data_IF_040329802517
#
_entry.id   IF_040329802517
#
_cell.length_a   1.000
_cell.length_b   1.000
_cell.length_c   1.000
_cell.angle_alpha   90.00
_cell.angle_beta   90.00
_cell.angle_gamma   90.00
#
_symmetry.space_group_name_H-M   'P 1'
#
loop_
_entity.id
_entity.type
_entity.pdbx_description
1 polymer ?
#
# COMPACT_ATOMS: atom_id res chain seq x y z
N UNK A 1 4.82 7.97 30.09
CA UNK A 1 3.49 8.60 30.60
C UNK A 1 2.82 9.47 29.73
N UNK A 2 1.66 9.16 29.29
CA UNK A 2 0.73 9.64 28.31
C UNK A 2 -0.10 11.23 28.84
N UNK A 3 0.26 12.59 28.41
CA UNK A 3 -0.13 13.48 28.54
C UNK A 3 -1.26 13.93 28.36
N UNK A 4 -2.39 14.29 30.05
CA UNK A 4 -3.71 14.18 29.63
C UNK A 4 -3.90 15.39 28.51
N UNK A 5 -3.25 16.52 28.73
CA UNK A 5 -3.52 17.52 27.56
C UNK A 5 -3.55 16.98 26.11
N UNK A 6 -2.74 15.99 26.08
CA UNK A 6 -2.20 15.55 24.50
C UNK A 6 -3.69 14.72 24.03
N UNK A 7 -4.23 13.82 25.09
CA UNK A 7 -5.06 13.05 25.26
C UNK A 7 -6.36 14.00 25.22
N UNK A 8 -6.96 14.88 25.65
CA UNK A 8 -7.98 15.32 25.30
C UNK A 8 -8.34 16.02 24.85
N UNK A 9 -6.79 16.94 23.57
CA UNK A 9 -6.78 17.17 22.43
C UNK A 9 -7.28 16.31 21.15
N UNK A 10 -6.75 14.82 21.66
CA UNK A 10 -6.92 14.06 20.57
C UNK A 10 -8.17 13.76 20.34
N UNK A 11 -9.05 13.69 21.52
CA UNK A 11 -10.51 13.34 21.44
C UNK A 11 -11.42 14.61 21.17
N UNK A 12 -10.93 16.02 20.77
CA UNK A 12 -11.65 17.07 20.46
C UNK A 12 -12.56 18.18 21.60
N UNK A 13 -11.81 18.11 22.32
CA UNK A 13 -12.42 18.98 23.71
C UNK A 13 -12.08 20.81 23.56
N UNK A 14 -10.65 20.93 22.58
CA UNK A 14 -10.12 22.00 22.44
C UNK A 14 -10.01 22.06 21.01
N UNK A 15 -11.03 23.24 20.33
CA UNK A 15 -11.18 23.02 19.25
C UNK A 15 -10.11 23.39 18.21
N UNK A 16 -8.91 24.19 18.37
CA UNK A 16 -8.04 24.85 17.54
C UNK A 16 -6.75 23.73 17.36
N UNK A 17 -6.60 22.81 18.44
CA UNK A 17 -5.48 21.99 19.03
C UNK A 17 -5.87 20.81 18.44
N UNK A 18 -7.33 20.33 18.47
CA UNK A 18 -7.67 19.79 17.12
C UNK A 18 -7.91 19.41 15.86
N UNK A 19 -8.32 20.20 15.44
CA UNK A 19 -8.08 20.85 13.83
C UNK A 19 -6.64 20.85 13.54
N UNK A 20 -5.89 21.45 14.49
CA UNK A 20 -4.11 21.60 13.97
C UNK A 20 -3.74 19.99 13.85
N UNK A 21 -4.17 19.25 14.84
CA UNK A 21 -3.65 17.45 15.01
C UNK A 21 -4.20 16.96 13.85
N UNK A 22 -5.29 16.86 13.50
CA UNK A 22 -6.25 16.12 12.49
C UNK A 22 -5.48 16.93 10.74
N UNK A 23 -5.15 18.20 10.53
CA UNK A 23 -4.24 18.71 9.82
C UNK A 23 -3.12 17.89 9.32
N UNK A 24 -2.24 17.56 10.46
CA UNK A 24 -0.96 17.30 10.44
C UNK A 24 -0.82 15.77 10.16
N UNK A 25 -2.16 15.02 11.11
CA UNK A 25 -2.45 13.58 10.54
C UNK A 25 -2.43 13.64 8.91
N UNK A 26 -3.27 14.50 8.46
CA UNK A 26 -3.74 14.38 6.97
C UNK A 26 -2.96 15.32 6.27
N UNK A 27 -1.96 15.50 6.12
CA UNK A 27 -0.76 16.16 6.10
C UNK A 27 0.37 14.60 5.83
N UNK A 28 0.51 13.52 6.51
CA UNK A 28 1.18 12.41 7.12
C UNK A 28 0.61 11.61 5.68
N UNK A 29 -0.77 11.70 5.98
CA UNK A 29 -1.31 10.13 5.30
C UNK A 29 -1.35 10.77 3.60
N UNK A 30 -1.42 12.07 3.65
CA UNK A 30 -1.19 12.64 1.98
C UNK A 30 0.22 12.45 1.40
N UNK A 31 0.95 12.86 1.88
CA UNK A 31 2.62 12.33 1.63
C UNK A 31 2.70 11.83 1.06
N UNK A 32 3.80 11.69 -0.17
CA UNK A 32 3.84 10.70 -1.17
C UNK A 32 5.12 9.56 -0.84
N UNK A 33 5.94 9.89 0.50
CA UNK A 33 6.71 8.72 1.02
C UNK A 33 5.47 7.65 1.98
N UNK A 34 4.36 8.47 2.44
CA UNK A 34 3.40 7.50 3.09
C UNK A 34 2.50 6.92 2.18
N UNK A 35 2.00 7.54 0.87
CA UNK A 35 1.48 6.65 0.13
C UNK A 35 1.99 5.41 -0.54
N UNK A 36 3.03 5.71 -1.02
CA UNK A 36 4.43 4.38 -1.27
C UNK A 36 4.59 3.09 0.02
N UNK A 37 4.32 3.94 0.93
CA UNK A 37 4.80 2.95 2.12
C UNK A 37 3.27 1.86 2.44
N UNK A 38 2.12 2.57 2.24
CA UNK A 38 1.11 1.91 2.44
C UNK A 38 0.23 0.90 1.34
N UNK A 39 1.46 1.41 0.36
CA UNK A 39 1.15 0.74 -1.32
C UNK A 39 1.44 -0.61 -0.87
N UNK A 40 3.19 -0.55 -0.66
CA UNK A 40 4.37 -1.67 -0.76
C UNK A 40 4.35 -2.69 0.98
N UNK A 41 3.36 -2.21 1.74
CA UNK A 41 3.47 -2.62 2.73
C UNK A 41 2.36 -3.51 2.71
N UNK A 42 0.87 -3.27 2.48
CA UNK A 42 -0.30 -3.91 1.80
C UNK A 42 0.25 -5.21 1.54
N UNK A 43 0.57 -4.90 -0.16
CA UNK A 43 1.05 -5.74 -0.47
C UNK A 43 2.11 -7.13 0.04
N UNK A 44 2.83 -6.76 0.61
CA UNK A 44 4.13 -7.63 1.32
C UNK A 44 3.22 -8.29 2.75
N UNK A 45 2.78 -7.50 3.24
CA UNK A 45 1.77 -8.41 4.60
C UNK A 45 0.53 -9.40 4.02
N UNK A 46 0.14 -8.84 2.57
CA UNK A 46 -1.09 -9.76 2.21
C UNK A 46 -0.05 -11.24 1.56
N UNK A 47 0.96 -11.19 1.06
CA UNK A 47 2.12 -11.91 0.74
C UNK A 47 2.30 -13.02 1.99
N UNK A 48 2.82 -12.56 2.83
CA UNK A 48 3.54 -13.17 4.01
C UNK A 48 2.33 -13.73 4.74
N UNK A 49 1.05 -13.24 5.14
CA UNK A 49 -0.21 -13.74 5.50
C UNK A 49 -1.01 -14.72 4.82
N UNK A 50 -1.03 -14.41 3.45
CA UNK A 50 -1.49 -15.70 2.37
C UNK A 50 -0.43 -16.93 2.83
N UNK A 51 0.97 -17.00 2.49
CA UNK A 51 1.91 -18.28 2.79
C UNK A 51 1.16 -18.99 4.43
N UNK A 52 1.16 -18.04 5.08
CA UNK A 52 0.83 -18.63 6.63
C UNK A 52 -0.11 -19.68 6.57
N UNK A 53 -1.34 -18.95 5.77
CA UNK A 53 -2.96 -18.92 6.31
C UNK A 53 -3.01 -20.35 5.13
N UNK A 54 -2.02 -20.74 4.08
CA UNK A 54 -2.21 -21.60 3.19
C UNK A 54 -1.39 -22.63 3.58
N UNK A 55 -0.24 -22.70 4.61
CA UNK A 55 0.66 -23.76 5.15
C UNK A 55 -0.48 -24.05 6.54
N UNK A 56 -1.02 -23.48 7.14
CA UNK A 56 -2.47 -23.55 8.40
C UNK A 56 -3.27 -24.73 7.64
N UNK A 57 -4.11 -23.97 6.71
CA UNK A 57 -5.36 -24.91 5.93
C UNK A 57 -4.91 -26.13 5.38
N UNK A 58 -3.71 -25.85 4.83
CA UNK A 58 -3.37 -27.31 4.41
C UNK A 58 -3.46 -28.77 5.18
N UNK A 59 -3.06 -28.16 6.35
CA UNK A 59 -2.63 -29.14 8.01
C UNK A 59 -4.13 -29.73 8.10
N UNK A 60 -4.86 -28.63 8.16
CA UNK A 60 -6.56 -28.93 9.21
C UNK A 60 -7.63 -28.93 8.18
N UNK A 61 -7.40 -28.53 7.22
CA UNK A 61 -8.68 -29.39 5.84
C UNK A 61 -8.23 -28.93 4.86
N UNK A 62 -7.54 -30.34 4.15
CA UNK A 62 -7.20 -30.49 2.91
C UNK A 62 -8.00 -30.36 1.72
N UNK A 63 -9.10 -30.46 2.15
CA UNK A 63 -10.77 -30.19 1.19
C UNK A 63 -10.62 -28.12 0.82
N UNK A 64 -9.94 -27.70 1.84
CA UNK A 64 -10.44 -26.14 1.69
C UNK A 64 -10.08 -25.58 0.07
N UNK A 65 -10.86 -24.98 -0.58
CA UNK A 65 -10.23 -23.97 -1.74
C UNK A 65 -9.00 -23.13 -1.82
N UNK A 66 -8.07 -23.02 -1.40
CA UNK A 66 -6.93 -21.86 -0.94
C UNK A 66 -7.40 -21.29 -2.00
N UNK A 67 -7.17 -21.29 -3.80
CA UNK A 67 -7.22 -20.63 -4.70
C UNK A 67 -8.67 -19.45 -4.92
N UNK A 68 -9.31 -20.01 -4.31
CA UNK A 68 -11.01 -19.41 -4.38
C UNK A 68 -10.69 -17.90 -3.81
N UNK A 69 -10.24 -18.49 -2.10
CA UNK A 69 -9.93 -17.44 -0.84
C UNK A 69 -8.26 -16.40 -1.48
N UNK A 70 -7.84 -17.04 -1.93
CA UNK A 70 -6.63 -16.22 -2.64
C UNK A 70 -6.66 -15.25 -3.87
N UNK A 71 -8.14 -15.98 -4.38
CA UNK A 71 -8.80 -14.84 -5.48
C UNK A 71 -9.53 -13.13 -4.74
N UNK A 72 -9.84 -13.59 -3.63
CA UNK A 72 -10.60 -12.79 -3.11
C UNK A 72 -9.92 -11.67 -2.25
N UNK A 73 -9.23 -12.14 -1.83
CA UNK A 73 -7.61 -11.65 -1.15
C UNK A 73 -7.18 -10.60 -2.01
N UNK A 74 -6.42 -11.36 -3.09
CA UNK A 74 -5.92 -10.48 -3.71
C UNK A 74 -6.23 -8.89 -4.59
N UNK A 75 -8.32 -9.68 -4.93
CA UNK A 75 -8.74 -8.42 -5.23
C UNK A 75 -9.09 -7.14 -4.45
N UNK A 76 -9.23 -7.45 -3.27
CA UNK A 76 -8.75 -6.66 -2.09
C UNK A 76 -8.08 -5.71 -1.94
N UNK A 77 -6.36 -6.38 -2.08
CA UNK A 77 -5.17 -5.89 -1.42
C UNK A 77 -5.05 -4.65 -2.13
N UNK A 78 -4.85 -5.91 -4.04
CA UNK A 78 -4.17 -4.72 -4.98
C UNK A 78 -4.73 -3.83 -5.00
N UNK A 79 -6.26 -3.46 -5.17
CA UNK A 79 -7.12 -2.67 -5.22
C UNK A 79 -7.14 -1.63 -4.14
N UNK A 80 -6.99 -1.89 -3.10
CA UNK A 80 -6.71 -0.95 -1.39
C UNK A 80 -5.10 -0.76 -2.01
N UNK A 81 -4.04 -1.23 -2.68
CA UNK A 81 -2.46 -0.37 -2.93
C UNK A 81 -2.72 0.21 -3.89
N UNK A 82 -3.81 0.30 -4.71
CA UNK A 82 -3.79 1.26 -6.26
C UNK A 82 -4.40 2.63 -5.79
N UNK A 83 -5.45 2.22 -5.06
CA UNK A 83 -5.65 3.30 -3.65
C UNK A 83 -4.75 4.92 -3.70
N UNK A 84 -3.75 4.07 -3.02
CA UNK A 84 -2.96 4.29 -2.64
C UNK A 84 -1.58 4.95 -3.54
N UNK A 85 -0.80 4.09 -4.39
CA UNK A 85 -0.27 4.87 -5.31
C UNK A 85 -0.32 5.27 -6.66
N UNK A 86 -2.01 5.34 -6.82
CA UNK A 86 -2.68 6.18 -7.94
C UNK A 86 -2.34 7.48 -7.84
N UNK A 87 -2.43 8.15 -6.72
CA UNK A 87 -2.27 9.75 -6.73
C UNK A 87 -0.94 10.08 -6.63
N UNK A 88 0.45 9.46 -7.36
CA UNK A 88 1.23 9.47 -7.26
C UNK A 88 1.78 10.31 -8.36
N UNK A 89 2.60 11.22 -8.11
CA UNK A 89 2.90 11.93 -9.85
C UNK A 89 4.19 12.57 -9.78
N UNK A 90 5.11 11.30 -11.22
CA UNK A 90 6.18 11.48 -11.44
C UNK A 90 7.03 12.88 -11.65
N UNK A 91 5.89 13.77 -12.25
CA UNK A 91 6.06 15.16 -12.87
C UNK A 91 6.16 16.23 -12.17
N UNK A 92 6.09 15.81 -10.25
CA UNK A 92 6.15 16.61 -9.40
C UNK A 92 7.63 16.63 -8.53
N UNK A 93 8.14 17.30 -8.14
CA UNK A 93 9.52 17.11 -7.85
C UNK A 93 9.63 16.02 -6.57
N UNK A 94 8.71 16.34 -5.29
CA UNK A 94 8.25 15.82 -4.18
C UNK A 94 7.99 14.33 -4.40
N UNK A 95 7.13 14.19 -5.47
CA UNK A 95 6.93 12.37 -5.34
C UNK A 95 7.76 11.91 -6.02
N UNK A 96 8.38 12.38 -6.92
CA UNK A 96 9.58 11.25 -7.58
C UNK A 96 10.86 11.56 -6.64
N UNK A 97 11.22 12.83 -5.60
CA UNK A 97 11.88 12.47 -4.66
C UNK A 97 11.77 11.21 -3.74
N UNK A 98 10.42 11.40 -3.15
CA UNK A 98 9.88 9.81 -2.53
C UNK A 98 9.96 8.31 -3.15
N UNK A 99 9.54 8.48 -4.37
CA UNK A 99 10.46 7.65 -5.15
C UNK A 99 11.35 6.79 -5.26
N UNK A 100 12.13 7.76 -5.64
CA UNK A 100 14.06 7.61 -4.98
C UNK A 100 14.17 7.18 -4.03
N UNK A 101 14.29 7.91 -3.06
CA UNK A 101 14.39 8.04 -1.44
C UNK A 101 13.63 6.45 -0.94
N UNK A 102 12.53 5.93 -1.23
CA UNK A 102 12.22 4.75 -0.40
C UNK A 102 13.23 3.47 -0.69
N UNK A 103 12.79 2.82 0.24
CA UNK A 103 13.37 1.58 0.12
C UNK A 103 13.28 0.55 -1.07
N UNK A 104 13.94 0.30 -2.08
CA UNK A 104 13.90 -0.56 -3.54
C UNK A 104 13.55 -1.92 -3.15
N UNK A 105 14.00 -2.73 -2.52
CA UNK A 105 13.96 -4.03 -2.66
C UNK A 105 12.43 -4.63 -1.80
N UNK A 106 11.83 -3.86 -0.63
CA UNK A 106 10.25 -4.42 -0.75
C UNK A 106 9.57 -3.26 -2.30
N UNK A 107 9.81 -2.35 -2.31
CA UNK A 107 9.15 -1.75 -3.42
C UNK A 107 9.30 -2.28 -4.68
N UNK A 108 10.51 -2.40 -4.86
CA UNK A 108 10.07 -3.18 -6.68
C UNK A 108 9.72 -4.59 -6.57
N UNK A 109 9.44 -5.09 -5.33
CA UNK A 109 8.56 -6.52 -5.12
C UNK A 109 7.24 -6.43 -5.57
N UNK A 110 6.81 -5.62 -4.44
CA UNK A 110 5.14 -4.50 -4.75
C UNK A 110 4.76 -4.47 -5.58
N UNK A 111 6.06 -3.57 -6.51
CA UNK A 111 5.41 -2.85 -8.06
C UNK A 111 5.47 -3.82 -8.96
N UNK A 112 6.07 -5.20 -8.94
CA UNK A 112 6.57 -6.66 -10.51
C UNK A 112 4.93 -6.95 -9.57
N UNK A 113 4.65 -7.59 -7.99
CA UNK A 113 3.57 -8.08 -7.71
C UNK A 113 2.40 -7.28 -8.36
N UNK A 114 2.16 -6.09 -8.02
CA UNK A 114 1.51 -5.31 -8.66
C UNK A 114 0.95 -5.51 -10.28
N UNK A 115 1.91 -5.19 -10.60
CA UNK A 115 1.90 -5.48 -12.73
C UNK A 115 1.44 -6.49 -12.83
N UNK A 116 1.74 -7.73 -12.15
CA UNK A 116 1.46 -8.63 -12.74
C UNK A 116 0.08 -9.22 -12.39
N UNK A 117 -0.96 -9.32 -11.14
CA UNK A 117 -1.96 -8.73 -11.09
C UNK A 117 -2.54 -8.05 -11.87
N UNK A 118 -2.29 -7.08 -12.06
CA UNK A 118 -3.29 -6.29 -13.12
C UNK A 118 -3.00 -6.48 -14.49
N UNK A 119 -1.75 -7.02 -14.79
CA UNK A 119 -1.97 -7.68 -16.50
C UNK A 119 -2.69 -8.71 -16.85
N UNK A 120 -3.27 -9.69 -15.70
CA UNK A 120 -4.28 -10.74 -15.59
C UNK A 120 -5.21 -10.36 -16.54
N UNK A 121 -5.28 -11.60 -18.06
CA UNK A 121 -5.97 -11.22 -18.87
C UNK A 121 -7.79 -11.36 -17.63
N UNK A 122 -7.59 -12.26 -16.52
CA UNK A 122 -9.24 -11.85 -16.42
C UNK A 122 -9.07 -10.37 -15.37
N UNK A 123 -7.98 -9.88 -15.60
CA UNK A 123 -8.52 -8.37 -14.91
C UNK A 123 -8.33 -7.12 -15.66
N UNK A 124 -7.23 -7.59 -16.61
CA UNK A 124 -7.17 -6.40 -17.85
C UNK A 124 -7.27 -4.60 -17.77
N UNK A 125 -6.40 -4.74 -16.27
CA UNK A 125 -6.23 -3.28 -16.17
C UNK A 125 -4.80 -2.50 -16.46
N UNK A 126 -4.50 -2.72 -17.70
CA UNK A 126 -3.88 -2.40 -18.45
C UNK A 126 -3.12 -0.73 -18.46
N UNK A 127 -4.21 0.01 -17.87
CA UNK A 127 -3.68 1.45 -17.90
C UNK A 127 -2.82 1.47 -16.23
N UNK A 128 -3.33 0.83 -15.30
CA UNK A 128 -2.59 0.91 -13.86
C UNK A 128 -1.44 -0.03 -14.09
N UNK A 129 -0.67 -0.81 -14.99
CA UNK A 129 0.18 -1.53 -15.44
C UNK A 129 0.87 -0.45 -15.98
N UNK A 130 0.75 0.53 -16.98
CA UNK A 130 1.66 1.39 -17.86
C UNK A 130 1.93 2.55 -16.58
N UNK A 131 0.91 2.89 -15.47
CA UNK A 131 1.57 3.72 -14.32
C UNK A 131 2.26 2.91 -13.54
N UNK A 132 2.21 1.74 -13.11
CA UNK A 132 3.34 1.17 -12.24
C UNK A 132 4.66 0.60 -13.23
N UNK A 133 4.77 0.88 -14.29
CA UNK A 133 5.97 0.27 -15.26
C UNK A 133 6.63 1.88 -14.75
N UNK A 134 6.06 2.64 -15.25
CA UNK A 134 7.04 3.98 -15.10
C UNK A 134 7.49 4.18 -13.61
N UNK A 135 6.99 4.11 -12.42
CA UNK A 135 7.76 3.97 -11.67
C UNK A 135 8.72 3.26 -10.93
N UNK A 136 8.42 1.82 -11.99
CA UNK A 136 9.31 1.19 -11.64
C UNK A 136 10.58 1.08 -12.72
N UNK A 137 10.38 1.68 -13.41
CA UNK A 137 11.54 2.12 -14.08
C UNK A 137 12.44 2.98 -13.47
N UNK A 138 11.83 3.85 -13.14
CA UNK A 138 12.64 4.69 -12.17
C UNK A 138 13.00 4.27 -11.26
N UNK A 139 12.70 3.52 -10.46
CA UNK A 139 13.27 2.51 -9.36
C UNK A 139 14.65 2.17 -9.64
N UNK A 140 14.03 1.31 -10.80
CA UNK A 140 15.48 0.84 -11.63
C UNK A 140 16.47 1.38 -11.76
N UNK A 141 16.90 2.44 -12.46
CA UNK A 141 17.40 3.75 -12.96
C UNK A 141 18.15 4.20 -11.87
N UNK A 142 17.31 3.86 -10.70
CA UNK A 142 18.63 4.65 -9.50
C UNK A 142 19.79 4.23 -8.78
#
# INVERSE_FOLDING_TARGET
MIDKDKLFALFGNSNSKGDELLDAKQEILEAPFTKIGMFTKLIVNHWVFHEKLKQFLSKENPNYDIEETKAASEFTVFNRAWYYIKEINIDKEQDLSAIIQFKSDPFISALEAAINYFEDPDIEEYERCAFLHKILKIKREV
#
